data_IF_438941147126
#
_entry.id   IF_438941147126
#
_cell.length_a   1.000
_cell.length_b   1.000
_cell.length_c   1.000
_cell.angle_alpha   90.00
_cell.angle_beta   90.00
_cell.angle_gamma   90.00
#
_symmetry.space_group_name_H-M   'P 1'
#
loop_
_entity.id
_entity.type
_entity.pdbx_description
1 polymer ?
#
# COMPACT_ATOMS: atom_id res chain seq x y z
N UNK A 1 23.64 5.58 -17.18
CA UNK A 1 22.69 4.99 -17.91
C UNK A 1 21.82 3.88 -16.67
N UNK A 2 22.46 2.20 -17.00
CA UNK A 2 22.24 1.45 -16.51
C UNK A 2 21.97 1.75 -14.86
N UNK A 3 23.07 2.27 -14.20
CA UNK A 3 23.00 2.53 -13.19
C UNK A 3 22.65 3.19 -12.12
N UNK A 4 21.99 4.30 -13.06
CA UNK A 4 21.28 5.80 -12.29
C UNK A 4 20.01 4.82 -11.95
N UNK A 5 19.08 4.45 -13.26
CA UNK A 5 18.04 3.61 -13.62
C UNK A 5 17.83 2.53 -11.84
N UNK A 6 18.68 1.86 -11.84
CA UNK A 6 19.01 0.60 -10.24
C UNK A 6 18.93 1.69 -9.03
N UNK A 7 19.73 2.80 -8.96
CA UNK A 7 20.21 3.76 -8.02
C UNK A 7 18.19 4.48 -7.85
N UNK A 8 17.83 5.07 -8.67
CA UNK A 8 16.59 5.23 -8.65
C UNK A 8 15.20 4.82 -8.16
N UNK A 9 15.58 3.17 -8.92
CA UNK A 9 14.56 2.65 -8.21
C UNK A 9 14.62 2.15 -6.62
N UNK A 10 15.45 1.84 -6.25
CA UNK A 10 16.45 1.14 -4.86
C UNK A 10 15.89 2.86 -3.99
N UNK A 11 16.04 4.02 -4.76
CA UNK A 11 15.39 5.21 -3.89
C UNK A 11 14.21 5.30 -3.74
N UNK A 12 13.68 5.12 -4.71
CA UNK A 12 12.01 4.99 -4.69
C UNK A 12 11.12 3.87 -3.58
N UNK A 13 11.92 2.85 -3.76
CA UNK A 13 11.65 1.57 -2.91
C UNK A 13 11.70 2.08 -1.86
N UNK A 14 12.99 2.82 -1.13
CA UNK A 14 12.57 3.91 0.12
C UNK A 14 12.18 4.41 0.63
N UNK A 15 11.48 5.29 -0.22
CA UNK A 15 10.78 6.17 0.16
C UNK A 15 9.48 5.68 0.49
N UNK A 16 8.77 5.02 -0.56
CA UNK A 16 7.69 4.25 -0.71
C UNK A 16 7.12 3.45 -0.23
N UNK A 17 8.13 2.61 0.11
CA UNK A 17 8.06 1.55 0.81
C UNK A 17 7.43 -0.02 -0.34
N UNK A 18 6.60 -0.66 -0.06
CA UNK A 18 5.91 -2.17 -0.58
C UNK A 18 4.62 -0.89 -1.54
N UNK A 19 4.26 0.16 -1.11
CA UNK A 19 3.31 0.95 -2.50
C UNK A 19 4.43 1.18 -3.47
N UNK A 20 5.77 0.84 -3.95
CA UNK A 20 6.63 0.95 -4.99
C UNK A 20 5.88 -0.26 -5.82
N UNK A 21 5.08 -1.46 -5.30
CA UNK A 21 4.34 -2.36 -6.53
C UNK A 21 3.24 -1.54 -6.68
N UNK A 22 2.65 -0.67 -6.43
CA UNK A 22 1.46 0.30 -7.37
C UNK A 22 2.08 1.21 -8.17
N UNK A 23 3.25 1.52 -8.58
CA UNK A 23 3.34 2.46 -9.59
C UNK A 23 2.74 2.15 -10.94
N UNK A 24 2.06 3.11 -11.23
CA UNK A 24 1.01 2.91 -12.40
C UNK A 24 -0.16 2.53 -12.56
N UNK A 25 -0.38 2.00 -11.37
CA UNK A 25 -2.17 1.54 -10.94
C UNK A 25 -2.62 2.77 -10.17
N UNK A 26 -3.88 3.13 -10.48
CA UNK A 26 -4.80 3.98 -9.84
C UNK A 26 -5.54 3.05 -8.69
N UNK A 27 -4.40 3.24 -7.82
CA UNK A 27 -5.48 2.56 -6.48
C UNK A 27 -5.69 3.88 -5.16
N UNK A 28 -6.58 4.40 -4.67
CA UNK A 28 -6.98 5.58 -4.22
C UNK A 28 -7.43 4.81 -3.13
N UNK A 29 -7.82 3.89 -2.50
CA UNK A 29 -8.39 3.18 -0.95
C UNK A 29 -7.64 2.37 -1.20
N UNK A 30 -7.84 1.43 -0.04
CA UNK A 30 -7.53 0.28 0.72
C UNK A 30 -8.07 -1.06 -0.17
N UNK A 31 -9.73 -0.74 -0.63
CA UNK A 31 -10.66 -1.76 -1.17
C UNK A 31 -10.08 -1.81 -2.49
N UNK A 32 -9.09 -0.98 -3.12
CA UNK A 32 -8.59 -0.86 -4.59
C UNK A 32 -7.50 -1.72 -4.52
N UNK A 33 -7.12 -2.05 -3.88
CA UNK A 33 -6.42 -3.15 -3.41
C UNK A 33 -6.46 -4.38 -3.69
N UNK A 34 -7.63 -4.49 -3.09
CA UNK A 34 -8.01 -5.64 -2.53
C UNK A 34 -9.08 -6.05 -4.13
N UNK A 35 -9.39 -5.37 -4.98
CA UNK A 35 -10.30 -5.41 -6.28
C UNK A 35 -9.34 -5.46 -7.12
N UNK A 36 -7.77 -5.11 -7.11
CA UNK A 36 -7.09 -4.87 -8.23
C UNK A 36 -6.90 -6.73 -8.67
N UNK A 37 -7.09 -7.12 -9.86
CA UNK A 37 -6.92 -8.23 -10.71
C UNK A 37 -5.79 -8.40 -10.80
N UNK A 38 -5.25 -8.13 -11.26
CA UNK A 38 -3.46 -8.03 -11.63
C UNK A 38 -2.30 -8.45 -9.99
N UNK A 39 -2.84 -8.54 -9.30
CA UNK A 39 -1.93 -8.81 -7.89
C UNK A 39 -2.49 -9.90 -7.33
N UNK A 40 -2.25 -10.60 -7.10
CA UNK A 40 -2.04 -12.14 -6.14
C UNK A 40 -2.68 -11.82 -5.08
N UNK A 41 -2.96 -12.18 -4.28
CA UNK A 41 -3.39 -12.91 -2.55
C UNK A 41 -2.57 -12.11 -1.66
N UNK A 42 -1.30 -12.85 -2.10
CA UNK A 42 -0.23 -12.57 -1.23
C UNK A 42 0.03 -11.37 -1.50
N UNK A 43 0.09 -10.49 -2.60
CA UNK A 43 0.56 -8.90 -2.66
C UNK A 43 -0.59 -8.00 -2.36
N UNK A 44 -1.73 -8.21 -2.09
CA UNK A 44 -2.46 -7.75 -1.40
C UNK A 44 -2.32 -7.54 -0.35
N UNK A 45 -1.98 -8.30 0.57
CA UNK A 45 -1.87 -8.60 1.70
C UNK A 45 -0.43 -8.24 2.50
N UNK A 46 0.54 -8.36 1.41
CA UNK A 46 1.84 -7.49 1.85
C UNK A 46 1.35 -6.22 1.76
N UNK A 47 0.86 -5.40 0.86
CA UNK A 47 0.70 -3.74 0.30
C UNK A 47 -0.02 -3.93 1.44
N UNK A 48 -1.25 -4.31 2.08
CA UNK A 48 -2.27 -3.56 2.64
C UNK A 48 -1.71 -3.88 4.19
N UNK A 49 -0.39 -4.79 4.57
CA UNK A 49 -0.29 -4.85 6.16
C UNK A 49 1.23 -3.90 5.84
N UNK A 50 1.53 -3.14 4.97
CA UNK A 50 2.55 -2.23 4.92
C UNK A 50 2.08 -0.90 4.95
N UNK A 51 0.50 -0.75 4.60
CA UNK A 51 -0.09 0.72 4.59
C UNK A 51 -0.46 0.66 5.96
N UNK A 52 -1.07 -0.62 6.95
CA UNK A 52 -1.28 -0.37 7.90
C UNK A 52 0.03 -0.51 9.28
N UNK A 53 0.85 -0.57 8.67
CA UNK A 53 2.34 0.01 9.58
C UNK A 53 2.47 1.55 10.15
N UNK A 54 3.04 1.75 11.01
CA UNK A 54 3.50 3.04 11.24
C UNK A 54 4.20 4.07 10.48
N UNK A 55 4.99 3.06 9.46
CA UNK A 55 6.06 3.79 8.29
C UNK A 55 5.12 5.12 7.55
N UNK A 56 3.67 4.55 7.30
CA UNK A 56 2.63 5.48 7.22
C UNK A 56 1.89 6.14 8.28
N UNK A 57 2.36 5.85 9.45
CA UNK A 57 1.58 7.06 10.27
C UNK A 57 1.90 8.54 10.24
N UNK A 58 0.94 9.13 10.09
CA UNK A 58 0.76 10.84 10.45
C UNK A 58 1.35 11.25 11.56
N UNK A 59 2.67 11.99 11.87
CA UNK A 59 2.67 12.39 13.20
C UNK A 59 1.64 13.29 14.20
N UNK A 60 1.61 12.61 15.01
CA UNK A 60 0.68 13.18 16.13
C UNK A 60 -0.99 12.86 16.26
N UNK A 61 -1.30 12.05 14.40
CA UNK A 61 -2.54 10.87 14.18
C UNK A 61 -2.09 10.07 13.78
N UNK A 62 -1.75 9.18 14.82
CA UNK A 62 -1.51 7.78 14.89
C UNK A 62 -2.65 7.18 13.71
N UNK A 63 -4.21 7.32 13.92
CA UNK A 63 -5.07 6.58 13.23
C UNK A 63 -5.21 6.81 11.86
N UNK A 64 -4.22 8.03 11.46
CA UNK A 64 -4.14 8.33 9.55
C UNK A 64 -2.89 7.92 9.20
N UNK A 65 -2.75 7.22 7.83
CA UNK A 65 -1.96 6.79 7.11
C UNK A 65 -2.08 7.64 5.76
N UNK A 66 -0.29 8.29 5.86
CA UNK A 66 0.04 9.30 4.42
C UNK A 66 0.67 7.91 3.84
N UNK A 67 -0.18 7.64 3.09
CA UNK A 67 0.34 6.93 1.86
C UNK A 67 0.54 7.43 0.36
N UNK A 68 1.95 7.46 -0.61
CA UNK A 68 2.29 7.79 -1.17
C UNK A 68 0.98 7.69 -2.62
N UNK A 69 0.97 8.37 -3.37
CA UNK A 69 -0.08 8.15 -4.26
C UNK A 69 -1.70 8.38 -4.07
N UNK A 70 -2.16 7.86 -2.64
CA UNK A 70 -3.55 8.36 -2.27
C UNK A 70 -3.99 9.84 -2.37
N UNK A 71 -5.32 10.28 -2.76
CA UNK A 71 -5.54 11.49 -2.70
C UNK A 71 -5.32 12.22 -1.40
N UNK A 72 -5.73 11.83 -0.31
CA UNK A 72 -5.95 12.34 0.72
C UNK A 72 -5.43 10.92 2.22
N UNK A 73 -5.00 11.65 3.48
CA UNK A 73 -5.01 10.05 4.26
C UNK A 73 -6.09 9.46 4.25
N UNK A 74 -4.97 7.83 4.47
CA UNK A 74 -6.37 7.03 4.66
C UNK A 74 -6.48 6.50 6.31
N UNK A 75 -7.28 6.10 6.85
CA UNK A 75 -7.57 5.75 7.83
C UNK A 75 -7.35 4.39 8.32
N UNK A 76 -6.76 4.32 9.46
CA UNK A 76 -6.04 2.54 9.91
C UNK A 76 -6.95 1.28 9.97
N UNK A 77 -8.40 1.78 9.95
CA UNK A 77 -9.64 1.21 10.20
C UNK A 77 -10.10 0.79 8.52
N UNK A 78 -10.16 1.55 7.78
CA UNK A 78 -10.43 1.16 6.48
C UNK A 78 -8.86 0.49 5.45
N UNK A 79 -7.67 0.40 6.04
CA UNK A 79 -6.72 -0.77 6.09
C UNK A 79 -7.31 -2.46 5.99
N UNK A 80 -7.55 -1.94 7.68
CA UNK A 80 -8.27 -3.04 8.84
C UNK A 80 -9.59 -3.84 7.71
N UNK A 81 -10.51 -2.76 7.25
CA UNK A 81 -11.50 -3.44 6.73
C UNK A 81 -11.22 -4.14 5.17
N UNK A 82 -9.82 -3.68 4.85
CA UNK A 82 -9.43 -4.06 3.10
C UNK A 82 -8.53 -5.53 3.68
N UNK A 83 -7.74 -5.59 4.66
CA UNK A 83 -7.66 -6.67 5.00
C UNK A 83 -8.82 -7.95 5.55
N UNK A 84 -9.45 -7.67 6.37
CA UNK A 84 -10.75 -8.88 6.32
C UNK A 84 -11.86 -8.90 5.41
N UNK A 85 -11.85 -8.24 4.18
CA UNK A 85 -12.58 -8.47 3.22
C UNK A 85 -11.63 -9.15 1.96
N UNK A 86 -10.35 -8.82 1.97
CA UNK A 86 -9.45 -9.69 1.50
C UNK A 86 -9.07 -11.64 1.98
N UNK A 87 -9.01 -11.51 3.51
CA UNK A 87 -9.48 -12.82 4.32
C UNK A 87 -11.13 -13.38 3.81
N UNK A 88 -11.88 -12.67 3.47
CA UNK A 88 -13.27 -13.50 3.05
C UNK A 88 -13.43 -13.62 1.98
N UNK A 89 -12.49 -13.53 1.37
CA UNK A 89 -12.87 -13.43 -0.60
C UNK A 89 -12.29 -14.90 -0.34
N UNK A 90 -10.61 -15.10 0.19
CA UNK A 90 -9.82 -15.85 0.05
C UNK A 90 -9.40 -17.04 0.86
N UNK A 91 -10.28 -16.88 2.06
CA UNK A 91 -9.89 -17.68 3.14
C UNK A 91 -9.15 -18.26 3.75
N UNK A 92 -7.93 -17.35 3.81
CA UNK A 92 -6.48 -17.75 4.78
C UNK A 92 -7.57 -17.71 5.71
#
# INVERSE_FOLDING_TARGET
MTYDMLQQAASNAMAMGPAVLLQGMQLQRPIDVVREPALSVDDKRAILAAWASDFYAIDSKPALRQVPGTPEPISIDEVQFALKELDRRYGV
#
